data_IF_731690517872
#
_entry.id   IF_731690517872
#
_cell.length_a   1.000
_cell.length_b   1.000
_cell.length_c   1.000
_cell.angle_alpha   90.00
_cell.angle_beta   90.00
_cell.angle_gamma   90.00
#
_symmetry.space_group_name_H-M   'P 1'
#
loop_
_entity.id
_entity.type
_entity.pdbx_description
1 polymer ?
#
# COMPACT_ATOMS: atom_id res chain seq x y z
N UNK A 1 -32.58 -5.43 -4.27
CA UNK A 1 -32.05 -4.48 -3.61
C UNK A 1 -30.37 -4.56 -3.45
N UNK A 2 -29.99 -3.29 -3.63
CA UNK A 2 -28.77 -3.32 -3.50
C UNK A 2 -28.10 -3.08 -2.27
N UNK A 3 -27.52 -3.79 -1.66
CA UNK A 3 -26.47 -4.09 0.04
C UNK A 3 -25.29 -3.34 0.10
N UNK A 4 -24.78 -2.48 0.90
CA UNK A 4 -23.63 -2.25 1.65
C UNK A 4 -22.54 -3.39 1.85
N UNK A 5 -21.37 -3.56 1.28
CA UNK A 5 -20.54 -4.32 1.29
C UNK A 5 -19.42 -4.33 1.93
N UNK A 6 -19.27 -2.97 1.72
CA UNK A 6 -17.93 -2.23 2.25
C UNK A 6 -18.05 -0.59 2.66
N UNK A 7 -17.01 -0.40 3.72
CA UNK A 7 -17.06 1.34 4.31
C UNK A 7 -15.19 1.32 4.17
N UNK A 8 -15.25 2.01 3.63
CA UNK A 8 -13.48 2.45 3.77
C UNK A 8 -13.65 3.78 4.18
N UNK A 9 -12.56 4.61 4.78
CA UNK A 9 -12.26 6.14 4.23
C UNK A 9 -13.25 7.19 3.73
N UNK A 10 -12.83 6.89 2.21
CA UNK A 10 -13.11 7.79 1.54
C UNK A 10 -15.09 7.82 0.71
N UNK A 11 -15.59 6.62 1.23
CA UNK A 11 -17.13 6.21 0.47
C UNK A 11 -17.20 4.60 0.63
N UNK A 12 -18.80 4.66 0.57
CA UNK A 12 -19.31 3.33 0.51
C UNK A 12 -18.78 2.59 -0.79
N UNK A 13 -19.40 1.11 -0.61
CA UNK A 13 -19.51 0.20 -1.75
C UNK A 13 -20.44 -0.75 -1.17
N UNK A 14 -20.82 -0.78 -2.80
CA UNK A 14 -22.77 -1.56 -2.73
C UNK A 14 -22.35 -2.50 -3.53
N UNK A 15 -23.49 -3.59 -3.21
CA UNK A 15 -23.40 -5.31 -3.82
C UNK A 15 -25.10 -5.29 -3.99
N UNK A 16 -25.51 -5.57 -5.37
CA UNK A 16 -25.24 -5.03 -6.16
C UNK A 16 -25.31 -3.69 -6.61
N UNK A 17 -24.01 -3.00 -7.55
CA UNK A 17 -24.10 -1.91 -8.03
C UNK A 17 -25.27 -1.05 -8.15
N UNK A 18 -25.11 0.33 -7.98
CA UNK A 18 -25.68 0.92 -8.34
C UNK A 18 -25.80 2.05 -9.61
N UNK A 19 -26.50 2.23 -10.67
CA UNK A 19 -26.43 3.00 -11.70
C UNK A 19 -26.49 4.49 -11.28
N UNK A 20 -25.57 4.93 -11.95
CA UNK A 20 -26.03 6.86 -11.90
C UNK A 20 -27.33 7.55 -11.74
N UNK A 21 -28.60 6.70 -12.39
CA UNK A 21 -29.75 7.39 -12.00
C UNK A 21 -30.80 6.71 -10.23
N UNK A 22 -29.94 6.38 -9.57
CA UNK A 22 -29.57 5.76 -8.15
C UNK A 22 -30.83 4.48 -8.34
N UNK A 23 -30.83 3.46 -9.26
CA UNK A 23 -31.46 2.22 -9.38
C UNK A 23 -30.29 1.23 -9.06
N UNK A 24 -31.06 -0.01 -8.71
CA UNK A 24 -30.08 -0.88 -8.19
C UNK A 24 -29.70 -1.37 -9.81
N UNK A 25 -28.03 -2.13 -10.41
CA UNK A 25 -27.49 -2.79 -11.23
C UNK A 25 -27.85 -3.62 -11.14
N UNK A 26 -28.77 -4.68 -12.13
CA UNK A 26 -28.95 -6.11 -12.43
C UNK A 26 -27.98 -6.69 -12.78
N UNK A 27 -26.63 -6.25 -13.02
CA UNK A 27 -25.71 -6.67 -13.41
C UNK A 27 -24.93 -7.12 -11.67
N UNK A 28 -24.48 -8.59 -11.98
CA UNK A 28 -23.63 -8.96 -10.45
C UNK A 28 -22.23 -8.72 -10.76
N UNK A 29 -22.00 -8.42 -11.77
CA UNK A 29 -20.61 -8.11 -12.10
C UNK A 29 -19.92 -7.33 -11.88
N UNK A 30 -20.43 -5.93 -11.23
CA UNK A 30 -20.12 -4.91 -10.84
C UNK A 30 -20.08 -4.29 -9.35
N UNK A 31 -19.41 -3.94 -8.53
CA UNK A 31 -19.54 -3.26 -7.25
C UNK A 31 -19.63 -1.32 -7.57
N UNK A 32 -20.20 -0.73 -6.92
CA UNK A 32 -20.66 1.02 -7.35
C UNK A 32 -19.87 1.03 -6.13
N UNK A 33 -18.44 2.15 -5.87
CA UNK A 33 -18.42 3.07 -4.65
C UNK A 33 -18.95 4.13 -4.65
N UNK A 34 -19.58 4.93 -3.85
CA UNK A 34 -19.90 6.44 -3.64
C UNK A 34 -18.91 6.68 -2.75
N UNK A 35 -18.72 8.09 -3.24
CA UNK A 35 -17.50 9.13 -2.12
C UNK A 35 -18.14 9.99 -2.77
N UNK A 36 -17.48 11.56 -1.85
CA UNK A 36 -17.41 12.92 -2.58
C UNK A 36 -16.92 13.04 -3.71
N UNK A 37 -17.50 13.64 -4.57
CA UNK A 37 -17.08 14.07 -5.36
C UNK A 37 -15.40 15.11 -5.33
N UNK A 38 -14.71 14.79 -4.90
CA UNK A 38 -13.35 15.73 -4.75
C UNK A 38 -11.91 15.26 -5.59
N UNK A 39 -11.24 15.56 -5.60
CA UNK A 39 -9.66 15.61 -5.85
C UNK A 39 -9.68 13.90 -6.09
N UNK A 40 -9.57 13.67 -4.54
CA UNK A 40 -9.41 12.39 -4.62
C UNK A 40 -9.90 11.13 -5.69
N UNK A 41 -11.35 11.66 -5.71
CA UNK A 41 -12.48 10.83 -6.72
C UNK A 41 -12.41 10.97 -7.86
N UNK A 42 -11.75 12.43 -8.40
CA UNK A 42 -11.58 12.45 -9.76
C UNK A 42 -10.62 11.45 -10.08
N UNK A 43 -9.03 11.86 -9.01
CA UNK A 43 -7.93 10.84 -9.69
C UNK A 43 -8.10 9.66 -9.55
N UNK A 44 -8.98 8.72 -8.70
CA UNK A 44 -9.32 7.38 -8.66
C UNK A 44 -9.44 7.49 -9.93
N UNK A 45 -10.44 7.75 -10.57
CA UNK A 45 -11.38 7.57 -11.86
C UNK A 45 -10.30 7.84 -13.25
N UNK A 46 -9.10 8.25 -13.27
CA UNK A 46 -8.18 8.99 -14.07
C UNK A 46 -6.82 8.08 -13.67
N UNK A 47 -6.87 7.59 -12.89
CA UNK A 47 -5.75 6.27 -12.66
C UNK A 47 -6.27 4.91 -13.19
N UNK A 48 -7.74 5.02 -13.25
CA UNK A 48 -8.26 3.60 -13.65
C UNK A 48 -8.10 3.74 -14.98
N UNK A 49 -8.89 4.61 -15.51
CA UNK A 49 -8.39 5.08 -17.34
C UNK A 49 -6.79 4.68 -17.81
N UNK A 50 -6.19 4.80 -17.12
CA UNK A 50 -4.40 4.89 -16.85
C UNK A 50 -4.16 3.06 -16.94
N UNK A 51 -4.91 2.49 -16.37
CA UNK A 51 -5.00 1.22 -15.96
C UNK A 51 -5.44 0.58 -16.59
N UNK A 52 -6.82 0.36 -17.32
CA UNK A 52 -7.50 0.03 -18.39
C UNK A 52 -6.69 0.14 -19.77
N UNK A 53 -5.81 1.15 -20.12
CA UNK A 53 -4.66 0.88 -21.13
C UNK A 53 -3.70 -0.06 -20.77
N UNK A 54 -3.41 -0.83 -19.63
CA UNK A 54 -2.25 -2.09 -19.82
C UNK A 54 -2.94 -3.61 -19.90
N UNK A 55 -2.83 -4.29 -20.79
CA UNK A 55 -2.78 -5.67 -21.40
C UNK A 55 -3.08 -6.66 -20.31
N UNK A 56 -4.45 -6.84 -20.26
CA UNK A 56 -4.70 -7.75 -19.00
C UNK A 56 -4.65 -7.46 -17.50
N UNK A 57 -4.98 -6.09 -17.91
CA UNK A 57 -4.47 -5.35 -16.37
C UNK A 57 -5.55 -5.79 -15.06
N UNK A 58 -6.84 -6.54 -15.26
CA UNK A 58 -7.46 -7.13 -14.57
C UNK A 58 -7.06 -8.70 -13.57
N UNK A 59 -5.75 -8.79 -14.08
CA UNK A 59 -5.20 -9.87 -13.80
C UNK A 59 -5.07 -9.40 -12.29
N UNK A 60 -4.49 -7.96 -11.87
CA UNK A 60 -3.57 -7.44 -11.04
C UNK A 60 -4.45 -6.58 -10.64
N UNK A 61 -5.49 -6.05 -11.37
CA UNK A 61 -6.01 -4.39 -10.96
C UNK A 61 -7.41 -4.95 -10.78
N UNK A 62 -8.45 -3.95 -9.70
CA UNK A 62 -9.53 -3.89 -10.12
C UNK A 62 -9.83 -2.16 -9.90
N UNK A 63 -9.11 -1.45 -11.31
CA UNK A 63 -9.24 0.08 -11.13
C UNK A 63 -11.02 0.57 -10.83
N UNK A 64 -10.97 1.80 -11.26
CA UNK A 64 -12.85 2.11 -11.55
C UNK A 64 -12.79 2.23 -13.15
N UNK A 65 -13.88 1.62 -13.48
CA UNK A 65 -13.69 1.24 -14.95
C UNK A 65 -14.90 2.31 -15.68
N UNK A 66 -16.11 3.49 -14.70
CA UNK A 66 -16.96 3.69 -15.22
C UNK A 66 -17.02 4.69 -13.69
N UNK A 67 -17.02 5.62 -14.53
CA UNK A 67 -17.63 7.27 -13.28
C UNK A 67 -18.39 8.28 -13.40
N UNK A 68 -19.56 8.43 -12.51
CA UNK A 68 -20.78 9.82 -13.18
C UNK A 68 -21.11 9.72 -11.72
N UNK A 69 -21.61 11.56 -12.08
CA UNK A 69 -22.25 12.28 -11.07
C UNK A 69 -23.56 11.57 -10.03
N UNK A 70 -23.63 11.63 -8.87
CA UNK A 70 -24.97 10.58 -8.57
C UNK A 70 -25.65 11.73 -7.50
N UNK A 71 -27.37 11.55 -7.79
CA UNK A 71 -27.66 12.46 -6.82
C UNK A 71 -28.37 11.44 -5.92
N UNK A 72 -27.46 11.05 -4.44
CA UNK A 72 -28.02 10.20 -3.56
C UNK A 72 -29.05 10.64 -3.36
N UNK A 73 -30.37 11.76 -3.39
CA UNK A 73 -31.60 11.61 -2.59
C UNK A 73 -32.56 10.38 -4.04
N UNK A 74 -32.03 10.17 -5.05
CA UNK A 74 -32.47 9.07 -5.86
C UNK A 74 -32.39 7.84 -5.47
N UNK A 75 -31.53 7.55 -4.17
CA UNK A 75 -30.83 6.20 -3.99
C UNK A 75 -32.15 5.61 -2.94
N UNK A 76 -32.44 4.55 -2.91
CA UNK A 76 -32.92 4.14 -1.57
C UNK A 76 -32.59 4.27 -0.40
N UNK A 77 -33.10 5.25 0.72
CA UNK A 77 -32.91 5.72 1.97
C UNK A 77 -32.15 4.59 2.93
N UNK A 78 -32.78 3.07 3.17
CA UNK A 78 -32.60 2.06 3.51
C UNK A 78 -31.19 1.72 3.13
N UNK A 79 -30.82 1.74 1.86
CA UNK A 79 -29.07 1.80 1.62
C UNK A 79 -28.25 2.64 2.16
N UNK A 80 -28.81 3.66 1.65
CA UNK A 80 -27.22 5.06 2.40
C UNK A 80 -27.86 5.38 3.53
N UNK A 81 -28.31 5.08 4.55
CA UNK A 81 -28.54 5.33 6.02
C UNK A 81 -27.68 4.85 5.94
N UNK A 82 -27.03 3.17 5.79
CA UNK A 82 -26.33 2.27 6.92
C UNK A 82 -24.86 2.99 6.49
N UNK A 83 -24.57 3.90 5.44
CA UNK A 83 -22.96 4.53 5.10
C UNK A 83 -22.82 5.96 6.09
N UNK A 84 -21.84 5.81 6.82
CA UNK A 84 -22.33 6.95 8.06
C UNK A 84 -21.24 8.23 7.15
N UNK A 85 -20.21 7.79 5.92
CA UNK A 85 -20.11 9.01 5.39
C UNK A 85 -20.34 9.99 4.47
N UNK A 86 -21.85 9.64 4.10
CA UNK A 86 -22.52 10.04 3.25
C UNK A 86 -23.54 11.10 4.38
N UNK A 87 -22.90 12.29 3.80
CA UNK A 87 -23.58 13.75 4.66
C UNK A 87 -24.64 14.49 3.80
N UNK A 88 -25.56 14.88 4.04
CA UNK A 88 -26.69 15.76 3.13
C UNK A 88 -25.63 17.11 2.92
N UNK A 89 -26.23 17.53 1.18
CA UNK A 89 -26.02 18.72 0.88
C UNK A 89 -24.26 18.65 0.72
N UNK A 90 -23.94 17.22 0.19
CA UNK A 90 -22.49 16.98 -0.94
C UNK A 90 -23.09 16.69 -2.20
N UNK A 91 -22.00 17.19 -3.45
CA UNK A 91 -22.02 16.25 -4.31
C UNK A 91 -21.21 15.04 -4.40
N UNK A 92 -21.73 13.76 -4.73
CA UNK A 92 -21.45 12.64 -4.67
C UNK A 92 -21.04 11.96 -6.20
N UNK A 93 -20.01 11.51 -6.65
CA UNK A 93 -19.85 10.26 -7.59
C UNK A 93 -19.69 8.92 -6.94
N UNK A 94 -20.36 7.57 -8.04
CA UNK A 94 -20.59 6.76 -8.48
C UNK A 94 -19.44 6.18 -9.38
N UNK A 95 -18.97 5.16 -8.89
CA UNK A 95 -17.86 4.62 -9.36
C UNK A 95 -17.92 3.44 -8.95
N UNK A 96 -17.90 2.44 -10.63
CA UNK A 96 -18.03 1.12 -10.94
C UNK A 96 -16.86 0.62 -10.99
N UNK A 97 -16.76 -0.62 -10.52
CA UNK A 97 -16.10 -1.60 -10.29
C UNK A 97 -15.97 -3.24 -10.73
N UNK A 98 -15.15 -3.84 -11.28
CA UNK A 98 -15.76 -5.16 -11.22
C UNK A 98 -15.13 -6.19 -10.17
N UNK A 99 -16.73 -6.52 -9.94
CA UNK A 99 -17.28 -7.65 -8.81
C UNK A 99 -16.01 -8.80 -9.27
N UNK A 100 -15.44 -9.25 -7.91
CA UNK A 100 -14.90 -10.65 -8.10
C UNK A 100 -15.52 -11.54 -6.70
N UNK A 101 -15.51 -12.52 -6.52
CA UNK A 101 -15.33 -13.47 -5.34
C UNK A 101 -14.09 -13.26 -4.53
N UNK A 102 -14.11 -12.42 -3.47
CA UNK A 102 -12.98 -12.62 -2.57
C UNK A 102 -13.05 -13.16 -0.98
N UNK A 103 -11.49 -12.99 -0.80
CA UNK A 103 -11.15 -13.31 1.10
C UNK A 103 -10.24 -12.48 0.94
N UNK A 104 -10.55 -11.83 2.32
CA UNK A 104 -9.41 -10.90 3.24
C UNK A 104 -8.03 -12.06 3.73
N UNK A 105 -7.02 -11.06 3.58
CA UNK A 105 -5.63 -11.52 3.53
C UNK A 105 -5.78 -12.90 4.81
N UNK A 106 -5.71 -12.15 5.76
CA UNK A 106 -6.06 -13.36 7.01
C UNK A 106 -6.72 -14.34 7.17
N UNK A 107 -7.94 -14.29 6.37
CA UNK A 107 -8.94 -15.68 6.10
C UNK A 107 -7.58 -16.64 4.95
N UNK A 108 -6.74 -16.20 4.59
CA UNK A 108 -6.19 -16.61 3.42
C UNK A 108 -5.03 -17.64 4.75
N UNK A 109 -4.38 -16.39 5.17
CA UNK A 109 -3.73 -17.25 6.42
C UNK A 109 -4.28 -18.04 7.35
N UNK A 110 -5.23 -17.96 7.85
CA UNK A 110 -5.79 -18.97 8.37
C UNK A 110 -5.91 -20.42 7.79
N UNK A 111 -6.59 -20.42 6.40
CA UNK A 111 -6.78 -21.45 5.73
C UNK A 111 -6.07 -22.36 5.56
N UNK A 112 -4.57 -21.53 5.45
CA UNK A 112 -3.55 -22.04 4.62
C UNK A 112 -2.79 -23.27 5.70
N UNK A 113 -2.25 -24.41 5.06
CA UNK A 113 -1.57 -24.99 6.01
C UNK A 113 0.08 -24.45 5.77
N UNK A 114 0.61 -24.71 6.92
CA UNK A 114 2.04 -24.18 7.36
C UNK A 114 2.87 -24.22 6.20
N UNK A 115 2.93 -25.45 5.45
CA UNK A 115 3.96 -25.73 3.79
C UNK A 115 3.21 -24.66 2.68
N UNK A 116 1.80 -24.49 2.54
CA UNK A 116 1.75 -23.56 1.20
C UNK A 116 1.55 -22.42 1.89
N UNK A 117 2.35 -21.59 3.69
CA UNK A 117 2.34 -20.75 3.73
C UNK A 117 3.72 -19.94 2.81
N UNK A 118 4.37 -20.56 3.09
CA UNK A 118 5.75 -20.38 2.38
C UNK A 118 5.49 -20.37 1.03
N UNK A 119 5.22 -21.20 0.31
CA UNK A 119 5.09 -20.82 -1.36
C UNK A 119 4.29 -19.60 -1.67
N UNK A 120 2.67 -19.47 -0.56
CA UNK A 120 2.12 -18.61 -0.95
C UNK A 120 2.89 -17.48 -0.92
N UNK A 121 3.51 -16.92 0.39
CA UNK A 121 4.49 -15.49 0.34
C UNK A 121 5.08 -15.36 -0.71
N UNK A 122 6.31 -16.70 -1.18
CA UNK A 122 6.93 -16.19 -2.53
C UNK A 122 6.00 -15.91 -3.80
N UNK A 123 4.71 -16.72 -3.65
CA UNK A 123 4.09 -16.49 -5.05
C UNK A 123 3.26 -15.00 -5.10
N UNK A 124 2.84 -14.55 -3.66
CA UNK A 124 2.56 -12.98 -3.30
C UNK A 124 3.42 -11.96 -4.03
N UNK A 125 4.54 -11.84 -3.10
CA UNK A 125 5.47 -10.90 -3.36
C UNK A 125 5.83 -11.21 -4.76
N UNK A 126 6.04 -12.30 -5.45
CA UNK A 126 6.13 -12.20 -7.15
C UNK A 126 5.28 -11.22 -7.87
N UNK A 127 3.83 -12.03 -7.66
CA UNK A 127 3.09 -12.01 -8.07
C UNK A 127 2.47 -10.17 -8.23
N UNK A 128 2.96 -9.07 -6.55
CA UNK A 128 2.63 -7.86 -6.74
C UNK A 128 3.68 -7.49 -7.10
N UNK A 129 5.06 -7.89 -7.13
CA UNK A 129 6.40 -7.39 -8.22
C UNK A 129 5.96 -7.15 -9.43
N UNK A 130 5.33 -8.54 -10.17
CA UNK A 130 4.77 -8.31 -11.70
C UNK A 130 3.49 -6.63 -11.72
N UNK A 131 2.84 -6.84 -10.68
CA UNK A 131 1.98 -5.66 -11.02
C UNK A 131 2.31 -4.50 -10.61
N UNK A 132 3.47 -4.48 -9.75
CA UNK A 132 4.16 -3.01 -9.26
C UNK A 132 4.86 -2.88 -10.51
N UNK A 133 5.58 -3.06 -11.72
CA UNK A 133 5.87 -3.17 -12.80
C UNK A 133 5.06 -2.86 -14.32
N UNK A 134 4.13 -3.32 -13.88
CA UNK A 134 2.79 -2.59 -14.98
C UNK A 134 2.83 -1.31 -14.53
N UNK A 135 2.73 -1.03 -13.20
CA UNK A 135 2.01 0.26 -12.74
C UNK A 135 3.58 1.29 -12.53
N UNK A 136 4.37 0.72 -12.87
CA UNK A 136 5.94 1.61 -13.05
C UNK A 136 5.75 1.90 -14.68
N UNK A 137 5.34 1.03 -15.94
CA UNK A 137 5.45 1.59 -16.69
C UNK A 137 4.50 2.70 -17.37
N UNK A 138 3.44 2.72 -16.46
CA UNK A 138 2.65 3.81 -16.61
C UNK A 138 3.00 5.35 -15.30
N UNK A 139 3.98 5.06 -15.17
CA UNK A 139 4.81 6.21 -14.07
C UNK A 139 3.47 6.60 -13.05
N UNK A 140 2.75 5.11 -12.72
CA UNK A 140 1.87 5.54 -11.60
C UNK A 140 2.75 4.57 -10.08
N UNK A 141 2.25 5.43 -8.80
CA UNK A 141 2.79 4.98 -7.87
C UNK A 141 1.30 4.82 -6.95
N UNK A 142 1.16 3.35 -6.37
CA UNK A 142 0.11 3.33 -5.85
C UNK A 142 -0.11 4.07 -4.97
N UNK A 143 0.96 4.44 -4.07
CA UNK A 143 1.01 5.42 -2.84
C UNK A 143 0.23 4.93 -1.28
N UNK A 144 -0.32 4.04 -1.54
CA UNK A 144 -1.20 3.41 -0.34
C UNK A 144 -1.09 1.95 -0.62
N UNK A 145 0.11 1.00 -0.66
CA UNK A 145 0.13 -0.41 -1.40
C UNK A 145 0.30 -0.57 0.33
N UNK A 146 -1.23 -1.36 0.78
CA UNK A 146 -1.16 -2.00 2.05
C UNK A 146 -2.31 -3.61 2.16
N UNK A 147 -2.22 -4.47 2.93
CA UNK A 147 -3.33 -5.81 2.88
C UNK A 147 -4.67 -5.46 2.76
N UNK A 148 -5.00 -4.38 3.37
CA UNK A 148 -6.56 -3.76 3.23
C UNK A 148 -6.60 -3.68 1.82
N UNK A 149 -5.72 -2.77 1.09
CA UNK A 149 -5.70 -2.86 -0.55
C UNK A 149 -5.49 -3.58 -1.43
N UNK A 150 -5.32 -4.79 -0.71
CA UNK A 150 -5.45 -6.24 -1.70
C UNK A 150 -6.37 -6.91 -1.10
N UNK A 151 -7.34 -7.65 -2.55
CA UNK A 151 -8.32 -8.56 -2.16
C UNK A 151 -8.10 -9.97 -2.55
N UNK A 152 -7.89 -11.09 -2.49
CA UNK A 152 -7.42 -12.36 -2.68
C UNK A 152 -8.68 -13.01 -3.13
N UNK A 153 -8.60 -13.47 -4.42
CA UNK A 153 -9.39 -14.50 -5.33
C UNK A 153 -9.72 -15.08 -4.17
N UNK A 154 -10.86 -15.71 -4.14
CA UNK A 154 -11.35 -16.43 -3.40
C UNK A 154 -11.05 -18.46 -3.94
N UNK A 155 -10.73 -18.57 -5.15
CA UNK A 155 -10.04 -19.56 -6.27
C UNK A 155 -8.58 -19.89 -6.00
N UNK A 156 -8.83 -18.69 -6.69
CA UNK A 156 -6.62 -18.62 -7.25
C UNK A 156 -5.50 -18.55 -5.66
N UNK A 157 -6.00 -17.25 -5.03
CA UNK A 157 -5.53 -16.94 -4.04
C UNK A 157 -4.74 -16.03 -4.04
N UNK A 158 -4.68 -15.27 -5.55
CA UNK A 158 -3.74 -14.42 -6.01
C UNK A 158 -4.46 -12.96 -5.48
N UNK A 159 -3.77 -11.96 -5.53
CA UNK A 159 -4.18 -10.61 -5.12
C UNK A 159 -4.80 -9.82 -6.10
N UNK A 160 -5.65 -8.99 -6.08
CA UNK A 160 -5.90 -8.03 -7.01
C UNK A 160 -5.58 -6.26 -6.02
N UNK A 161 -5.20 -6.05 -6.46
CA UNK A 161 -4.85 -4.11 -6.08
C UNK A 161 -6.05 -3.35 -6.51
N UNK A 162 -6.16 -2.85 -5.24
CA UNK A 162 -7.30 -1.61 -5.24
C UNK A 162 -7.31 -0.19 -4.21
N UNK A 163 -8.07 0.67 -4.48
CA UNK A 163 -8.19 2.04 -4.02
C UNK A 163 -7.15 2.92 -4.67
N UNK A 164 -7.34 2.71 -5.87
CA UNK A 164 -6.20 4.31 -6.14
C UNK A 164 -6.71 5.55 -5.93
N UNK A 165 -7.23 5.63 -5.40
CA UNK A 165 -7.86 7.47 -4.78
C UNK A 165 -6.56 8.90 -4.86
N UNK A 166 -5.49 7.97 -3.62
CA UNK A 166 -4.57 8.26 -3.78
C UNK A 166 -3.57 8.20 -4.16
N UNK A 167 -2.98 7.72 -5.52
CA UNK A 167 -2.26 7.46 -6.24
C UNK A 167 -1.67 8.32 -7.39
N UNK A 168 -0.15 8.21 -7.60
CA UNK A 168 0.57 9.30 -8.22
C UNK A 168 0.71 9.26 -9.25
N UNK A 169 -0.37 9.57 -10.48
CA UNK A 169 0.55 9.74 -11.70
C UNK A 169 1.50 10.28 -12.17
N UNK A 170 2.47 9.96 -11.77
CA UNK A 170 4.01 11.22 -11.65
C UNK A 170 4.25 11.75 -13.07
N UNK A 171 4.04 11.45 -14.01
CA UNK A 171 4.58 12.41 -15.49
C UNK A 171 3.13 13.48 -15.61
N UNK A 172 1.85 13.00 -14.60
CA UNK A 172 1.05 14.05 -14.28
C UNK A 172 1.22 15.54 -13.68
N UNK A 173 2.33 15.19 -12.45
CA UNK A 173 2.88 16.09 -11.64
C UNK A 173 3.59 16.71 -11.79
N UNK A 174 3.28 18.46 -11.54
CA UNK A 174 3.74 19.82 -11.87
C UNK A 174 3.34 20.45 -10.65
N UNK A 175 4.18 21.54 -10.79
CA UNK A 175 4.89 22.36 -9.25
C UNK A 175 3.42 23.19 -8.53
N UNK A 176 2.63 23.02 -9.68
CA UNK A 176 0.98 23.49 -9.40
C UNK A 176 0.09 22.50 -8.45
N UNK A 177 0.22 21.03 -9.43
CA UNK A 177 -0.68 20.57 -8.52
C UNK A 177 0.04 19.30 -7.46
N UNK A 178 1.18 19.40 -7.35
CA UNK A 178 1.86 18.77 -6.39
C UNK A 178 1.32 18.82 -4.92
N UNK A 179 0.79 19.84 -4.33
CA UNK A 179 -0.18 19.42 -3.25
C UNK A 179 -1.22 18.64 -2.96
N UNK A 180 -2.13 18.24 -4.09
CA UNK A 180 -3.08 17.62 -4.57
C UNK A 180 -2.80 16.12 -4.36
N UNK A 181 -1.59 15.80 -4.84
CA UNK A 181 -1.07 14.47 -4.91
C UNK A 181 -0.22 14.75 -3.33
N UNK A 182 0.69 14.80 -2.89
CA UNK A 182 1.63 15.15 -1.76
C UNK A 182 0.57 15.42 -0.65
N UNK A 183 -0.41 15.50 -0.33
CA UNK A 183 -1.28 15.78 0.38
C UNK A 183 -1.26 16.39 2.12
N UNK A 184 -0.56 15.33 2.69
CA UNK A 184 0.08 15.53 4.11
C UNK A 184 1.57 15.03 4.91
N UNK A 185 2.28 16.08 5.54
CA UNK A 185 2.93 15.35 6.56
C UNK A 185 2.71 14.38 7.52
N UNK A 186 2.61 12.84 6.88
CA UNK A 186 2.11 11.93 8.19
C UNK A 186 3.63 10.85 8.40
N UNK A 187 4.79 11.64 9.02
CA UNK A 187 5.74 10.38 9.67
C UNK A 187 5.20 9.25 9.85
N UNK A 188 3.78 9.14 10.62
CA UNK A 188 3.62 7.82 11.31
C UNK A 188 2.72 6.88 10.46
N UNK A 189 2.68 7.18 8.97
CA UNK A 189 2.06 6.40 8.23
C UNK A 189 3.35 5.50 7.44
N UNK A 190 3.86 4.42 8.69
CA UNK A 190 5.23 4.31 8.37
C UNK A 190 5.68 3.49 6.79
N UNK A 191 4.58 2.98 6.20
CA UNK A 191 4.44 2.42 4.92
C UNK A 191 5.47 2.94 3.97
N UNK A 192 4.88 4.75 3.97
CA UNK A 192 5.56 5.59 3.77
C UNK A 192 7.10 5.59 3.69
N UNK A 193 7.67 6.08 2.57
CA UNK A 193 9.69 5.99 2.76
C UNK A 193 10.38 7.44 3.10
N UNK A 194 11.80 7.55 3.64
CA UNK A 194 11.87 8.77 4.19
C UNK A 194 12.07 10.10 3.41
N UNK A 195 11.73 9.89 1.88
CA UNK A 195 11.67 10.26 0.56
C UNK A 195 10.04 11.39 0.43
N UNK A 196 9.29 10.34 0.79
CA UNK A 196 7.76 10.46 0.90
C UNK A 196 7.68 11.87 2.00
N UNK A 197 7.70 11.11 3.29
CA UNK A 197 7.46 11.98 4.37
C UNK A 197 8.85 13.42 4.17
N UNK A 198 9.48 13.54 3.57
CA UNK A 198 10.38 14.73 3.17
C UNK A 198 9.85 15.30 2.28
N UNK A 199 9.65 15.14 1.15
CA UNK A 199 8.53 15.98 0.15
C UNK A 199 7.55 16.45 0.75
N UNK A 200 6.51 15.79 1.52
CA UNK A 200 4.90 16.25 2.09
C UNK A 200 5.55 17.56 3.64
N UNK A 201 6.98 17.12 3.72
CA UNK A 201 7.36 18.25 4.76
C UNK A 201 7.60 19.64 4.18
N UNK A 202 8.54 19.75 3.17
CA UNK A 202 9.13 20.76 2.31
C UNK A 202 7.76 21.26 1.27
N UNK A 203 6.96 20.41 1.00
CA UNK A 203 5.49 21.61 0.77
C UNK A 203 4.75 22.02 1.74
N UNK A 204 4.31 21.26 2.82
CA UNK A 204 3.35 21.70 3.85
C UNK A 204 4.07 22.64 4.90
N UNK A 205 5.19 22.36 5.19
CA UNK A 205 5.83 22.76 6.61
C UNK A 205 7.21 23.97 6.59
N UNK A 206 7.70 23.28 4.90
CA UNK A 206 8.93 24.47 4.80
C UNK A 206 9.17 24.57 3.36
N UNK A 207 8.50 25.91 2.85
CA UNK A 207 8.99 26.33 1.32
C UNK A 207 10.71 27.25 0.73
N UNK A 208 11.10 27.00 2.07
CA UNK A 208 12.57 27.35 2.21
C UNK A 208 13.67 26.76 1.96
N UNK A 209 14.90 26.48 2.59
CA UNK A 209 15.98 25.50 2.44
C UNK A 209 15.54 24.65 3.95
N UNK A 210 16.07 23.55 3.25
CA UNK A 210 16.10 22.37 4.29
C UNK A 210 16.92 22.61 5.65
N UNK A 211 16.89 22.72 6.47
CA UNK A 211 17.79 22.88 7.87
C UNK A 211 18.45 21.38 8.19
N UNK A 212 19.34 21.27 8.81
CA UNK A 212 19.78 19.76 9.26
C UNK A 212 18.99 19.61 10.21
N UNK A 213 18.92 20.56 11.53
CA UNK A 213 17.23 19.70 12.22
C UNK A 213 16.47 19.79 12.02
N UNK A 214 15.61 20.43 11.20
CA UNK A 214 14.20 19.86 10.33
C UNK A 214 14.92 18.58 9.46
N UNK A 215 15.98 18.66 8.60
CA UNK A 215 16.31 17.19 8.35
C UNK A 215 16.14 16.12 8.89
N UNK A 216 16.91 15.92 10.48
CA UNK A 216 17.02 15.17 11.56
C UNK A 216 15.78 14.62 11.71
N UNK A 217 14.95 15.64 12.14
CA UNK A 217 13.38 15.67 12.72
C UNK A 217 12.55 14.83 11.81
N UNK A 218 12.68 15.11 10.33
CA UNK A 218 12.20 14.23 9.39
C UNK A 218 12.42 12.86 9.77
N UNK A 219 13.50 12.76 9.33
CA UNK A 219 14.07 11.25 9.86
C UNK A 219 13.76 10.19 10.99
N UNK A 220 13.98 11.06 12.00
CA UNK A 220 13.77 10.79 13.30
C UNK A 220 11.90 9.90 13.60
N UNK A 221 11.72 11.17 12.90
CA UNK A 221 9.85 10.40 12.92
C UNK A 221 9.64 10.03 12.52
N UNK A 222 10.24 9.50 11.27
CA UNK A 222 10.01 8.77 10.21
C UNK A 222 10.10 6.95 10.59
N UNK A 223 11.34 6.96 11.21
CA UNK A 223 12.22 5.96 12.15
C UNK A 223 11.54 5.57 13.14
N UNK A 224 11.05 6.04 14.31
CA UNK A 224 10.62 6.13 15.33
C UNK A 224 9.18 5.33 15.64
N UNK A 225 8.65 5.84 14.31
CA UNK A 225 6.94 5.23 13.72
C UNK A 225 7.24 4.24 13.08
N UNK A 226 7.90 3.67 12.56
CA UNK A 226 8.27 2.57 11.83
C UNK A 226 8.09 1.47 12.34
N UNK A 227 7.17 0.64 13.55
CA UNK A 227 7.24 -0.64 13.78
C UNK A 227 7.77 -1.81 13.44
N UNK A 228 8.22 -1.89 12.41
CA UNK A 228 9.07 -3.05 11.89
C UNK A 228 10.71 -2.81 12.58
N UNK A 229 11.17 -1.57 12.39
CA UNK A 229 11.90 -1.00 12.81
C UNK A 229 12.76 -1.08 13.99
N UNK A 230 11.63 -0.59 14.65
CA UNK A 230 11.33 -0.68 16.31
C UNK A 230 11.37 -2.18 16.71
N UNK A 231 11.01 -3.15 16.26
CA UNK A 231 11.08 -4.81 16.81
C UNK A 231 12.16 -5.37 16.29
N UNK A 232 12.91 -4.26 15.36
CA UNK A 232 14.37 -4.93 15.53
C UNK A 232 15.66 -4.47 16.51
N UNK A 233 15.00 -3.44 17.29
CA UNK A 233 16.10 -2.78 18.77
C UNK A 233 16.79 -1.89 18.29
N UNK A 234 17.21 -1.02 19.38
CA UNK A 234 18.34 0.27 19.47
C UNK A 234 19.27 -0.07 18.50
N UNK A 235 20.21 -1.01 18.03
CA UNK A 235 21.21 -0.82 17.52
C UNK A 235 20.83 -1.15 15.75
N UNK A 236 19.63 -1.53 15.79
CA UNK A 236 19.17 -1.39 13.82
C UNK A 236 18.62 -0.17 13.48
N UNK A 237 18.24 0.51 14.56
CA UNK A 237 17.59 2.21 14.58
C UNK A 237 18.63 3.11 14.31
N UNK A 238 19.78 2.87 15.43
CA UNK A 238 20.41 4.15 14.96
C UNK A 238 21.31 3.80 13.87
N UNK A 239 21.88 2.64 13.44
CA UNK A 239 22.22 2.04 12.47
C UNK A 239 21.44 2.85 10.82
N UNK A 240 20.43 2.33 10.88
CA UNK A 240 19.36 3.07 9.98
C UNK A 240 19.61 4.76 9.64
N UNK A 241 19.11 5.51 10.96
CA UNK A 241 19.13 6.81 11.35
C UNK A 241 20.80 7.53 10.28
N UNK A 242 21.58 6.28 10.88
CA UNK A 242 23.12 7.06 10.80
C UNK A 242 22.88 7.08 8.77
N UNK A 243 22.57 5.87 8.17
CA UNK A 243 22.98 5.70 7.07
C UNK A 243 21.81 6.63 6.68
N UNK A 244 20.83 7.21 7.12
CA UNK A 244 19.62 8.11 6.46
C UNK A 244 20.47 9.59 6.80
N UNK A 245 21.00 9.74 7.80
CA UNK A 245 21.70 11.22 8.02
C UNK A 245 22.69 11.31 6.69
N UNK A 246 23.62 9.93 6.65
CA UNK A 246 24.78 10.25 5.67
C UNK A 246 24.07 10.95 4.06
N UNK A 247 23.42 9.87 3.69
CA UNK A 247 22.20 10.34 2.31
C UNK A 247 21.74 12.02 2.51
N UNK A 248 21.23 11.91 3.44
CA UNK A 248 20.34 13.30 3.42
C UNK A 248 20.87 14.19 3.83
N UNK A 249 22.44 14.32 4.54
CA UNK A 249 22.78 15.72 4.67
C UNK A 249 23.09 17.08 3.26
N UNK A 250 23.59 15.84 2.34
CA UNK A 250 23.49 16.61 1.38
C UNK A 250 22.39 17.77 1.02
N UNK A 251 21.71 17.63 1.19
CA UNK A 251 20.26 18.14 1.00
C UNK A 251 19.85 19.49 1.91
N UNK A 252 20.51 19.70 2.96
CA UNK A 252 21.16 20.65 3.29
C UNK A 252 21.49 22.35 3.05
N UNK A 253 20.36 22.87 3.36
CA UNK A 253 20.87 24.42 3.02
C UNK A 253 20.16 24.46 1.46
N UNK A 254 19.95 23.14 0.19
CA UNK A 254 19.56 23.23 -0.65
C UNK A 254 17.52 24.04 -0.70
N UNK A 255 17.43 24.84 -1.96
CA UNK A 255 15.79 24.87 -1.77
C UNK A 255 14.89 23.79 -1.83
N UNK A 256 13.69 23.95 -1.36
CA UNK A 256 12.66 22.44 -1.41
C UNK A 256 12.21 22.08 -2.73
N UNK A 257 12.20 23.06 -3.67
CA UNK A 257 11.56 22.45 -5.09
C UNK A 257 12.88 21.74 -5.61
N UNK A 258 14.03 21.81 -5.36
CA UNK A 258 15.07 21.39 -5.85
C UNK A 258 15.32 19.93 -5.55
N UNK A 259 14.39 19.63 -3.82
CA UNK A 259 15.14 18.71 -2.70
C UNK A 259 14.29 17.79 -3.50
N UNK A 260 12.28 18.29 -3.27
CA UNK A 260 11.77 17.38 -4.15
C UNK A 260 12.03 16.86 -5.41
N UNK A 261 12.69 17.94 -6.64
CA UNK A 261 13.06 17.40 -7.80
C UNK A 261 14.08 15.75 -7.54
N UNK A 262 14.84 15.99 -7.02
CA UNK A 262 16.08 15.00 -6.84
C UNK A 262 15.58 13.62 -6.06
N UNK A 263 14.66 13.98 -5.00
CA UNK A 263 14.10 12.88 -4.79
C UNK A 263 12.98 11.96 -4.95
N UNK A 264 11.97 12.69 -5.93
CA UNK A 264 11.16 11.86 -6.78
C UNK A 264 11.61 11.00 -7.69
N UNK A 265 12.66 11.44 -8.15
CA UNK A 265 13.61 10.35 -9.48
C UNK A 265 13.56 8.71 -9.20
N UNK A 266 13.21 8.94 -7.57
CA UNK A 266 13.93 7.35 -7.07
C UNK A 266 11.91 6.93 -6.49
N UNK A 267 11.04 7.72 -7.30
CA UNK A 267 9.19 7.23 -7.03
C UNK A 267 9.24 5.73 -7.33
N UNK A 268 9.67 4.86 -8.54
CA UNK A 268 9.66 3.85 -8.80
C UNK A 268 10.21 2.34 -7.92
N UNK A 269 10.96 2.72 -7.01
CA UNK A 269 11.22 2.28 -5.38
C UNK A 269 10.13 1.76 -4.37
N UNK A 270 9.02 3.17 -4.54
CA UNK A 270 8.34 3.39 -3.32
C UNK A 270 7.39 2.71 -3.29
N UNK A 271 6.90 2.12 -3.55
CA UNK A 271 5.82 0.95 -3.54
C UNK A 271 6.47 -0.46 -3.12
N UNK A 272 7.83 -0.81 -3.59
CA UNK A 272 8.36 -1.84 -3.07
C UNK A 272 8.84 -1.70 -2.05
N UNK A 273 9.33 -0.80 -1.49
CA UNK A 273 9.36 0.19 0.30
C UNK A 273 8.20 -0.29 0.94
N UNK A 274 6.80 0.08 0.31
CA UNK A 274 6.02 -0.39 1.36
C UNK A 274 5.60 -1.90 1.09
N UNK A 275 5.90 -2.56 0.17
CA UNK A 275 5.26 -3.94 -0.58
C UNK A 275 6.19 -4.81 0.88
N UNK A 276 7.31 -4.46 0.99
CA UNK A 276 8.71 -5.11 1.83
C UNK A 276 8.69 -4.91 2.94
N UNK A 277 8.09 -4.01 3.82
CA UNK A 277 7.66 -3.45 4.96
C UNK A 277 6.92 -4.58 5.47
N UNK A 278 5.44 -4.54 4.57
CA UNK A 278 4.66 -5.50 5.04
C UNK A 278 4.60 -6.65 5.14
N UNK A 279 5.53 -7.36 3.95
CA UNK A 279 5.93 -8.79 4.35
C UNK A 279 6.74 -9.52 5.08
N UNK A 280 7.62 -8.52 4.99
CA UNK A 280 8.74 -8.54 6.30
C UNK A 280 8.13 -8.51 7.61
N UNK A 281 7.26 -7.71 8.05
CA UNK A 281 6.09 -7.62 9.14
C UNK A 281 5.46 -8.91 9.32
N UNK A 282 5.04 -9.12 8.65
CA UNK A 282 4.24 -10.83 8.29
C UNK A 282 5.06 -11.74 8.83
N UNK A 283 6.45 -11.70 8.25
CA UNK A 283 7.53 -13.08 8.12
C UNK A 283 7.90 -13.14 9.90
N UNK A 284 8.23 -11.46 10.22
CA UNK A 284 8.69 -11.38 11.49
C UNK A 284 7.53 -12.26 12.28
N UNK A 285 6.35 -11.75 12.12
CA UNK A 285 5.26 -12.44 13.13
C UNK A 285 5.30 -13.60 13.16
N UNK A 286 5.54 -14.67 11.94
CA UNK A 286 5.36 -16.18 11.33
C UNK A 286 6.56 -17.03 12.22
N UNK A 287 7.81 -16.23 12.16
CA UNK A 287 9.08 -16.68 12.53
C UNK A 287 9.53 -15.63 14.04
N UNK A 288 9.00 -15.48 14.95
CA UNK A 288 9.20 -14.92 16.09
C UNK A 288 10.62 -15.02 17.19
N UNK A 289 11.26 -16.25 16.46
CA UNK A 289 12.50 -16.68 17.03
C UNK A 289 13.52 -17.07 15.76
N UNK A 290 14.21 -16.73 15.95
CA UNK A 290 15.90 -16.66 15.18
C UNK A 290 16.00 -18.16 14.94
N UNK A 291 15.76 -19.04 15.50
CA UNK A 291 16.25 -20.26 15.60
C UNK A 291 14.98 -20.99 14.70
N UNK A 292 14.59 -20.13 14.13
CA UNK A 292 13.60 -20.94 13.87
C UNK A 292 13.15 -20.45 12.20
N UNK A 293 14.37 -19.83 11.72
CA UNK A 293 14.42 -19.18 10.62
C UNK A 293 15.64 -20.34 9.66
N UNK A 294 15.50 -20.90 8.46
CA UNK A 294 16.62 -21.07 8.00
C UNK A 294 16.98 -20.11 6.85
N UNK A 295 17.70 -20.67 5.93
CA UNK A 295 18.95 -19.63 5.10
C UNK A 295 17.54 -19.05 3.64
N UNK A 296 16.70 -19.41 3.87
CA UNK A 296 15.15 -18.93 2.68
C UNK A 296 14.47 -17.75 3.70
N UNK A 297 14.49 -17.55 4.77
CA UNK A 297 13.78 -16.96 5.69
C UNK A 297 14.78 -15.81 5.86
N UNK A 298 16.10 -16.29 6.10
CA UNK A 298 17.27 -15.07 6.27
C UNK A 298 17.06 -14.52 4.81
N UNK A 299 17.12 -15.24 3.98
CA UNK A 299 17.38 -14.13 2.59
C UNK A 299 16.43 -13.22 2.35
N UNK A 300 15.20 -14.04 2.54
CA UNK A 300 13.45 -13.07 2.57
C UNK A 300 14.18 -11.58 3.67
N UNK A 301 14.41 -12.16 4.32
CA UNK A 301 14.51 -10.67 5.68
C UNK A 301 15.71 -9.49 4.63
N UNK A 302 16.93 -10.56 4.62
CA UNK A 302 17.91 -9.23 3.70
C UNK A 302 17.14 -8.89 2.60
N UNK A 303 16.27 -9.47 1.44
CA UNK A 303 16.02 -8.79 0.72
C UNK A 303 15.19 -7.27 1.00
N UNK A 304 14.49 -8.10 1.84
CA UNK A 304 13.70 -6.74 2.52
C UNK A 304 13.78 -5.79 2.86
N UNK A 305 15.47 -6.06 3.66
CA UNK A 305 16.09 -4.60 4.17
C UNK A 305 16.50 -3.90 3.53
N UNK A 306 17.16 -5.00 2.20
CA UNK A 306 17.51 -4.15 1.11
C UNK A 306 16.71 -3.21 0.56
N UNK A 307 15.28 -3.31 0.44
CA UNK A 307 14.56 -3.00 -0.50
C UNK A 307 13.79 -1.58 0.77
N UNK A 308 13.83 -1.34 1.75
CA UNK A 308 13.53 -1.03 2.68
C UNK A 308 14.48 0.11 3.45
N UNK A 309 15.92 0.04 2.41
CA UNK A 309 16.86 0.92 3.07
C UNK A 309 16.63 2.51 2.93
N UNK A 310 17.16 3.52 3.57
CA UNK A 310 17.01 4.73 4.01
C UNK A 310 17.61 5.92 2.75
N UNK A 311 18.63 5.29 2.09
CA UNK A 311 19.39 5.74 1.05
C UNK A 311 18.63 4.61 -0.24
N UNK A 312 17.68 5.90 -1.21
CA UNK A 312 16.84 5.39 -2.11
C UNK A 312 17.97 4.44 -3.11
N UNK A 313 19.15 5.05 -3.75
CA UNK A 313 20.06 4.55 -4.20
C UNK A 313 20.53 3.55 -3.94
N UNK A 314 20.39 2.74 -3.04
CA UNK A 314 20.49 1.23 -2.24
C UNK A 314 19.83 0.25 -2.47
N UNK A 315 18.14 0.96 -2.64
CA UNK A 315 17.16 0.17 -2.96
C UNK A 315 17.08 -0.91 -4.06
N UNK A 316 16.93 -2.04 -4.64
CA UNK A 316 16.65 -2.90 -5.72
C UNK A 316 15.61 -2.23 -6.30
N UNK A 317 16.08 -2.36 -7.87
CA UNK A 317 14.62 -1.83 -8.77
C UNK A 317 13.63 -3.00 -8.80
N UNK A 318 12.31 -2.93 -9.15
CA UNK A 318 11.65 -4.05 -9.01
C UNK A 318 11.58 -5.60 -10.13
N UNK A 319 12.49 -5.54 -10.87
CA UNK A 319 13.22 -6.31 -11.96
C UNK A 319 14.33 -6.98 -11.04
N UNK A 320 15.34 -6.27 -10.33
CA UNK A 320 16.23 -7.04 -9.37
C UNK A 320 15.76 -7.33 -8.50
N UNK A 321 15.14 -6.62 -7.44
CA UNK A 321 14.18 -7.63 -6.69
C UNK A 321 13.59 -8.68 -6.95
N UNK A 322 12.76 -8.83 -7.98
CA UNK A 322 12.29 -10.12 -8.78
C UNK A 322 13.36 -11.06 -8.64
N UNK A 323 14.18 -10.75 -9.53
CA UNK A 323 15.50 -11.85 -9.63
C UNK A 323 16.03 -12.83 -8.33
N UNK A 324 16.35 -11.60 -7.12
CA UNK A 324 16.86 -11.67 -5.96
C UNK A 324 15.77 -12.74 -5.03
N UNK A 325 14.51 -12.51 -5.59
CA UNK A 325 14.16 -13.33 -4.97
C UNK A 325 13.92 -15.00 -5.68
N UNK A 326 14.01 -14.66 -6.38
CA UNK A 326 13.71 -16.38 -7.23
C UNK A 326 15.82 -16.71 -7.04
N UNK A 327 16.66 -16.26 -6.50
CA UNK A 327 18.05 -16.53 -6.28
C UNK A 327 17.45 -17.02 -4.60
N UNK A 328 16.73 -16.93 -4.19
CA UNK A 328 16.97 -16.43 -2.57
C UNK A 328 15.81 -17.98 -2.40
N UNK A 329 15.20 -18.44 -2.70
CA UNK A 329 14.33 -19.93 -3.08
C UNK A 329 15.38 -20.60 -3.51
N UNK A 330 16.10 -20.42 -4.35
CA UNK A 330 16.88 -21.63 -4.59
C UNK A 330 18.16 -21.71 -3.90
N UNK A 331 18.58 -20.92 -3.26
CA UNK A 331 19.79 -20.91 -2.57
C UNK A 331 19.31 -22.08 -1.50
N UNK A 332 18.06 -22.20 -0.98
CA UNK A 332 17.89 -23.09 -0.41
C UNK A 332 17.40 -24.58 -0.70
N UNK A 333 17.25 -25.24 -2.06
CA UNK A 333 17.27 -26.06 -2.53
C UNK A 333 17.02 -27.67 -1.81
N UNK A 334 16.73 -27.45 -0.82
CA UNK A 334 16.38 -28.89 0.09
C UNK A 334 15.15 -29.16 0.49
N UNK A 335 14.28 -29.75 0.26
CA UNK A 335 12.82 -30.08 0.41
C UNK A 335 12.96 -30.48 1.67
N UNK A 336 13.65 -31.13 2.60
CA UNK A 336 13.78 -31.05 3.96
C UNK A 336 13.99 -29.82 4.82
N UNK A 337 14.48 -29.02 4.28
CA UNK A 337 14.77 -27.51 5.17
C UNK A 337 13.31 -27.12 5.21
N UNK A 338 12.60 -26.83 3.63
CA UNK A 338 11.41 -26.51 3.53
C UNK A 338 10.02 -27.21 4.32
N UNK A 339 10.21 -28.39 4.90
CA UNK A 339 8.99 -29.37 5.56
C UNK A 339 9.67 -28.94 6.85
N UNK A 340 11.10 -28.32 7.48
CA UNK A 340 11.16 -28.11 8.78
C UNK A 340 10.87 -27.22 8.66
N UNK A 341 11.20 -25.89 8.24
CA UNK A 341 10.95 -24.60 8.27
C UNK A 341 9.23 -24.36 8.14
N UNK A 342 8.28 -25.37 7.96
CA UNK A 342 6.81 -25.66 7.79
C UNK A 342 6.57 -25.73 9.21
N UNK A 343 7.30 -26.78 10.07
CA UNK A 343 6.84 -26.90 11.51
C UNK A 343 6.97 -25.51 12.31
N UNK A 344 7.77 -24.76 11.82
CA UNK A 344 8.50 -24.08 12.89
C UNK A 344 7.36 -22.24 13.14
N UNK A 345 6.55 -22.72 11.87
CA UNK A 345 5.32 -21.44 11.51
C UNK A 345 4.46 -21.73 12.93
N UNK A 346 4.60 -20.15 13.58
CA UNK A 346 3.74 -20.45 14.75
C UNK A 346 2.44 -20.25 14.34
N UNK A 347 2.42 -21.65 15.10
CA UNK A 347 0.80 -22.31 15.21
C UNK A 347 -0.46 -21.77 15.55
N UNK A 348 -0.22 -20.34 16.45
CA UNK A 348 -1.34 -19.80 16.78
C UNK A 348 -1.40 -18.70 15.65
N UNK A 349 -2.20 -19.05 14.57
CA UNK A 349 -2.42 -18.08 13.15
C UNK A 349 -3.55 -17.25 13.48
N UNK A 350 -4.26 -17.72 14.99
CA UNK A 350 -5.39 -16.75 15.17
C UNK A 350 -5.26 -15.92 15.37
N UNK A 351 -3.75 -15.95 16.48
CA UNK A 351 -3.47 -14.32 17.46
C UNK A 351 -2.82 -13.33 16.12
N UNK A 352 -1.98 -14.14 15.42
CA UNK A 352 -1.28 -13.23 14.47
C UNK A 352 -1.81 -12.35 13.07
N UNK A 353 -3.20 -13.53 12.65
CA UNK A 353 -4.51 -12.81 12.55
C UNK A 353 -5.08 -11.35 12.88
N UNK A 354 -5.34 -11.51 14.45
CA UNK A 354 -6.02 -10.14 15.14
C UNK A 354 -4.81 -9.07 14.98
N UNK A 355 -3.43 -9.64 15.11
CA UNK A 355 -2.71 -8.41 14.79
C UNK A 355 -2.49 -8.14 13.61
N UNK A 356 -2.41 -8.40 12.68
CA UNK A 356 -2.49 -7.58 11.20
C UNK A 356 -4.07 -6.82 11.08
N UNK A 357 -4.81 -7.27 11.65
CA UNK A 357 -6.18 -6.51 11.66
C UNK A 357 -6.03 -5.04 12.36
N UNK A 358 -5.55 -5.63 13.46
CA UNK A 358 -5.44 -4.22 14.08
C UNK A 358 -3.96 -3.37 13.86
N UNK A 359 -3.10 -3.40 13.24
CA UNK A 359 -2.26 -2.70 12.74
C UNK A 359 -2.61 -1.92 11.38
N UNK A 360 -3.35 -2.70 10.62
CA UNK A 360 -4.00 -2.10 9.53
C UNK A 360 -5.74 -0.96 9.95
N UNK A 361 -5.99 -1.32 11.16
CA UNK A 361 -7.00 -0.64 11.76
C UNK A 361 -5.93 0.67 12.37
N UNK A 362 -5.20 0.36 12.66
CA UNK A 362 -4.16 1.94 13.39
C UNK A 362 -3.50 2.61 12.38
N UNK A 363 -2.96 1.83 11.07
CA UNK A 363 -2.35 2.40 9.87
C UNK A 363 -3.65 3.20 9.63
N UNK A 364 -4.40 2.57 9.24
CA UNK A 364 -5.65 3.78 8.20
C UNK A 364 -6.17 4.74 9.05
N UNK A 365 -6.65 4.47 10.43
CA UNK A 365 -7.06 5.59 11.76
C UNK A 365 -5.55 6.44 11.68
N UNK A 366 -4.65 6.34 11.91
CA UNK A 366 -3.56 6.91 11.93
C UNK A 366 -3.38 8.10 10.58
N UNK A 367 -3.88 7.84 9.14
CA UNK A 367 -3.97 8.06 8.38
C UNK A 367 -5.16 9.36 7.92
N UNK A 368 -6.79 8.65 8.13
CA UNK A 368 -7.62 8.87 8.07
C UNK A 368 -7.24 10.57 9.25
N UNK A 369 -6.72 10.58 10.56
CA UNK A 369 -6.78 11.24 11.60
C UNK A 369 -5.92 12.78 10.93
N UNK A 370 -4.35 12.18 10.21
CA UNK A 370 -3.56 12.98 9.28
C UNK A 370 -4.49 14.06 8.18
N UNK A 371 -5.61 13.33 7.62
CA UNK A 371 -5.96 13.99 6.30
C UNK A 371 -7.34 14.94 7.02
N UNK A 372 -7.67 14.36 7.98
CA UNK A 372 -8.97 15.66 8.78
C UNK A 372 -7.52 16.94 9.64
N UNK A 373 -7.11 16.97 9.38
CA UNK A 373 -5.90 17.86 10.00
C UNK A 373 -5.55 19.10 9.30
#
# INVERSE_FOLDING_TARGET
MSKLLSQGGFGCVFYPGVKCNGMPNPSKKIVTKIQENNFNAQNESRIGELIEELKNYKVYFLPVINSCDIDIRKIDNSVISKCEIIKKNRKYISMDIDYIDTVDYTSVLLNSTSKRILMQLYQTYKYILDALKLLAEKSIVHYDLKMDNMLFVKETKQPRIIDFGISIPMEEVTESNMHDYFYVFAPEYYIWCIEINMINYLIHKNKGQLTENEMKMVIDLSVHNNPLLISKGNETIEEYKGQAYEYYTQFVGMKSNEIIKKLKVHYKTWDNYSLSILLFSLIDKLFDRVEYKNSYILGLERLMLRNIHPDPEKRLSLDDTSSKLDEVLYEDGDVRSYLTLSKNIKKDKKSISIQIKREMEDLNRTFVRKMSR
#
